data_IF_899029395771
#
_entry.id   IF_899029395771
#
_cell.length_a   1.000
_cell.length_b   1.000
_cell.length_c   1.000
_cell.angle_alpha   90.00
_cell.angle_beta   90.00
_cell.angle_gamma   90.00
#
_symmetry.space_group_name_H-M   'P 1'
#
loop_
_entity.id
_entity.type
_entity.pdbx_description
1 polymer ?
#
# COMPACT_ATOMS: atom_id res chain seq x y z
N UNK A 1 3.72 13.29 20.47
CA UNK A 1 4.43 13.20 21.40
C UNK A 1 4.45 13.53 22.70
N UNK A 2 2.81 14.18 22.94
CA UNK A 2 2.14 14.22 23.96
C UNK A 2 1.26 13.61 24.96
N UNK A 3 1.39 12.26 24.48
CA UNK A 3 0.27 11.37 25.53
C UNK A 3 1.15 9.90 26.00
N UNK A 4 2.43 9.64 25.97
CA UNK A 4 3.06 8.52 26.41
C UNK A 4 4.63 9.05 26.91
N UNK A 5 4.78 9.52 27.29
CA UNK A 5 5.54 9.74 28.54
C UNK A 5 7.16 9.52 27.94
N UNK A 6 7.48 9.32 26.67
CA UNK A 6 8.47 8.55 26.32
C UNK A 6 8.99 7.30 26.12
N UNK A 7 7.51 6.27 26.71
CA UNK A 7 7.82 4.75 27.31
C UNK A 7 7.15 4.18 26.20
N UNK A 8 8.04 3.47 25.71
CA UNK A 8 8.13 2.51 25.03
C UNK A 8 7.34 1.13 25.45
N UNK A 9 5.93 1.15 24.80
CA UNK A 9 4.78 0.51 25.35
C UNK A 9 5.27 -0.92 24.40
N UNK A 10 5.98 -1.77 24.89
CA UNK A 10 6.04 -3.18 24.84
C UNK A 10 4.95 -4.11 24.90
N UNK A 11 4.28 -4.65 23.71
CA UNK A 11 2.99 -5.75 24.04
C UNK A 11 3.57 -6.96 23.85
N UNK A 12 4.14 -7.36 25.39
CA UNK A 12 4.79 -9.11 25.61
C UNK A 12 3.37 -10.01 25.14
N UNK A 13 2.39 -10.05 24.09
CA UNK A 13 1.44 -11.16 23.46
C UNK A 13 2.49 -11.31 22.84
N UNK A 14 2.57 -12.65 22.89
CA UNK A 14 3.84 -13.64 22.14
C UNK A 14 2.74 -14.22 20.64
N UNK A 15 1.24 -14.19 20.69
CA UNK A 15 0.49 -13.94 19.30
C UNK A 15 0.84 -12.55 18.63
N UNK A 16 1.07 -11.34 19.11
CA UNK A 16 1.38 -10.03 18.75
C UNK A 16 2.90 -10.13 18.18
N UNK A 17 3.97 -10.64 18.60
CA UNK A 17 5.18 -10.71 18.27
C UNK A 17 5.53 -11.80 16.89
N UNK A 18 4.57 -12.67 16.96
CA UNK A 18 4.61 -13.83 16.16
C UNK A 18 3.99 -13.49 14.68
N UNK A 19 3.18 -12.41 14.94
CA UNK A 19 2.59 -11.79 13.58
C UNK A 19 3.41 -10.88 12.78
N UNK A 20 4.94 -10.50 13.34
CA UNK A 20 5.74 -9.78 12.71
C UNK A 20 6.89 -9.97 12.85
N UNK A 21 7.46 -10.90 13.52
CA UNK A 21 8.49 -11.69 13.58
C UNK A 21 9.13 -13.36 13.27
N UNK A 22 7.35 -13.71 13.07
CA UNK A 22 7.10 -14.92 13.00
C UNK A 22 7.34 -15.37 11.32
N UNK A 23 8.59 -16.25 11.41
CA UNK A 23 8.56 -16.89 9.96
C UNK A 23 8.51 -18.09 9.71
N UNK A 24 7.39 -18.18 8.78
CA UNK A 24 7.32 -19.63 8.33
C UNK A 24 8.29 -19.66 7.04
N UNK A 25 8.89 -21.07 7.43
CA UNK A 25 10.06 -21.94 6.33
C UNK A 25 11.05 -20.73 6.03
N UNK A 26 11.76 -19.88 6.90
CA UNK A 26 12.29 -18.02 6.51
C UNK A 26 11.99 -17.48 5.80
N UNK A 27 10.51 -17.00 5.51
CA UNK A 27 10.00 -15.98 5.15
C UNK A 27 9.25 -15.10 6.69
N UNK A 28 9.35 -14.33 6.33
CA UNK A 28 8.80 -13.23 7.34
C UNK A 28 7.72 -12.87 6.86
N UNK A 29 6.00 -12.81 7.88
CA UNK A 29 4.80 -12.58 7.60
C UNK A 29 4.79 -11.60 6.96
N UNK A 30 4.93 -10.10 7.00
CA UNK A 30 4.67 -8.92 6.17
C UNK A 30 5.45 -9.13 4.96
N UNK A 31 6.53 -10.10 4.63
CA UNK A 31 6.75 -10.32 3.05
C UNK A 31 5.42 -10.84 2.50
N UNK A 32 4.80 -11.95 2.90
CA UNK A 32 3.87 -13.16 2.49
C UNK A 32 2.55 -12.00 2.53
N UNK A 33 2.19 -11.51 3.30
CA UNK A 33 0.97 -10.55 3.62
C UNK A 33 1.22 -9.43 2.07
N UNK A 34 2.45 -8.66 1.98
CA UNK A 34 2.53 -8.12 0.79
C UNK A 34 2.46 -8.73 -0.72
N UNK A 35 3.13 -9.71 -0.83
CA UNK A 35 2.82 -10.45 -1.76
C UNK A 35 1.96 -10.86 -2.12
N UNK A 36 0.92 -11.29 -0.94
CA UNK A 36 -0.63 -11.54 -1.43
C UNK A 36 -1.35 -10.21 -1.86
N UNK A 37 -0.94 -9.55 -0.92
CA UNK A 37 -1.55 -8.23 -1.64
C UNK A 37 -1.42 -7.83 -2.87
N UNK A 38 -0.03 -7.77 -3.35
CA UNK A 38 0.49 -7.34 -5.10
C UNK A 38 -0.50 -8.60 -5.80
N UNK A 39 -0.53 -9.48 -5.34
CA UNK A 39 -1.47 -10.15 -6.51
C UNK A 39 -2.72 -10.20 -6.66
N UNK A 40 -3.41 -9.79 -5.54
CA UNK A 40 -4.70 -9.76 -5.35
C UNK A 40 -4.96 -8.08 -5.90
N UNK A 41 -4.08 -6.90 -5.89
CA UNK A 41 -4.51 -6.06 -6.94
C UNK A 41 -3.63 -6.24 -8.00
N UNK A 42 -2.98 -7.04 -8.04
CA UNK A 42 -2.65 -7.01 -10.03
C UNK A 42 -4.04 -7.84 -10.40
N UNK A 43 -4.42 -8.78 -9.89
CA UNK A 43 -5.57 -9.53 -10.05
C UNK A 43 -6.81 -8.93 -10.29
N UNK A 44 -6.84 -8.17 -9.75
CA UNK A 44 -8.25 -7.11 -9.72
C UNK A 44 -7.87 -5.72 -10.81
N UNK A 45 -6.79 -5.47 -10.71
CA UNK A 45 -6.55 -4.95 -12.00
C UNK A 45 -6.58 -4.91 -13.39
N UNK A 46 -6.26 -6.19 -13.56
CA UNK A 46 -6.17 -6.75 -14.84
C UNK A 46 -6.92 -7.42 -15.41
N UNK A 47 -7.96 -7.89 -14.44
CA UNK A 47 -8.72 -9.23 -14.88
C UNK A 47 -9.97 -8.41 -14.69
N UNK A 48 -10.24 -7.75 -14.04
CA UNK A 48 -11.87 -7.11 -13.18
C UNK A 48 -12.34 -5.97 -14.54
N UNK A 49 -13.60 -5.52 -14.67
CA UNK A 49 -14.26 -4.33 -15.26
C UNK A 49 -13.33 -3.39 -14.17
N UNK A 50 -13.44 -3.28 -13.13
CA UNK A 50 -12.91 -2.07 -11.90
C UNK A 50 -11.99 -1.51 -12.40
N UNK A 51 -10.89 -2.79 -12.78
CA UNK A 51 -9.77 -1.70 -13.22
C UNK A 51 -9.52 -1.28 -14.59
N UNK A 52 -10.32 -1.69 -15.86
CA UNK A 52 -10.81 -0.99 -17.09
C UNK A 52 -11.56 0.66 -16.35
N UNK A 53 -12.30 0.67 -15.54
CA UNK A 53 -12.78 1.98 -15.05
C UNK A 53 -11.84 2.37 -14.52
N UNK A 54 -10.97 1.85 -13.88
CA UNK A 54 -10.08 2.96 -13.00
C UNK A 54 -8.88 3.83 -13.83
N UNK A 55 -8.76 2.75 -15.26
CA UNK A 55 -8.17 3.57 -16.64
C UNK A 55 -8.57 4.47 -17.01
N UNK A 56 -9.65 4.23 -17.54
CA UNK A 56 -10.69 5.15 -18.40
C UNK A 56 -10.97 6.62 -17.35
N UNK A 57 -11.03 6.42 -16.07
CA UNK A 57 -11.14 7.99 -14.86
C UNK A 57 -9.96 8.24 -14.76
N UNK A 58 -9.12 7.64 -15.06
CA UNK A 58 -7.47 8.51 -14.68
C UNK A 58 -6.96 8.91 -16.05
N UNK A 59 -7.40 8.32 -17.05
CA UNK A 59 -7.44 9.22 -18.15
C UNK A 59 -8.04 10.39 -18.72
N UNK A 60 -9.30 10.31 -18.70
CA UNK A 60 -9.98 11.34 -18.62
C UNK A 60 -11.35 10.99 -18.10
N UNK A 61 -11.77 11.74 -17.38
CA UNK A 61 -12.80 11.86 -16.13
C UNK A 61 -14.15 12.40 -17.04
N UNK A 62 -14.02 13.41 -17.58
CA UNK A 62 -15.03 14.20 -18.80
C UNK A 62 -15.94 13.03 -19.66
N UNK A 63 -14.38 12.52 -19.95
CA UNK A 63 -14.84 11.34 -21.67
C UNK A 63 -15.52 10.09 -20.32
N UNK A 64 -15.28 9.51 -19.26
CA UNK A 64 -15.30 8.32 -18.57
C UNK A 64 -17.17 8.47 -17.49
N UNK A 65 -17.35 9.75 -17.35
CA UNK A 65 -18.78 10.29 -17.02
C UNK A 65 -19.37 10.03 -17.99
N UNK A 66 -19.12 11.10 -19.69
CA UNK A 66 -20.05 10.96 -20.36
C UNK A 66 -20.36 9.53 -21.02
N UNK A 67 -19.31 8.22 -20.80
CA UNK A 67 -19.37 7.02 -21.06
C UNK A 67 -20.44 6.04 -19.54
N UNK A 68 -21.46 6.78 -19.15
CA UNK A 68 -22.02 6.06 -18.49
C UNK A 68 -21.17 5.58 -16.65
N UNK A 69 -19.70 6.13 -16.50
CA UNK A 69 -18.98 5.37 -15.46
C UNK A 69 -19.32 6.35 -14.79
N UNK A 70 -19.61 6.10 -13.40
CA UNK A 70 -19.94 6.79 -12.00
C UNK A 70 -18.23 6.99 -11.65
N UNK A 71 -17.88 8.24 -12.11
CA UNK A 71 -16.53 8.40 -12.05
C UNK A 71 -16.45 8.80 -10.32
N UNK A 72 -17.27 9.48 -9.14
CA UNK A 72 -17.18 9.28 -7.94
C UNK A 72 -17.06 7.98 -7.28
N UNK A 73 -17.99 6.91 -7.38
CA UNK A 73 -17.55 5.81 -7.01
C UNK A 73 -16.42 4.84 -7.11
N UNK A 74 -16.16 5.33 -8.15
CA UNK A 74 -14.65 4.42 -8.82
C UNK A 74 -13.74 5.81 -8.21
N UNK A 75 -13.50 6.67 -8.00
CA UNK A 75 -12.47 7.52 -7.04
C UNK A 75 -12.45 6.95 -5.45
N UNK A 76 -14.07 6.97 -5.15
CA UNK A 76 -13.71 6.76 -3.55
C UNK A 76 -13.85 5.71 -3.27
N UNK A 77 -13.87 4.55 -3.84
CA UNK A 77 -13.50 3.19 -3.46
C UNK A 77 -11.75 3.19 -3.76
N UNK A 78 -11.23 3.68 -4.63
CA UNK A 78 -9.28 3.11 -4.97
C UNK A 78 -9.19 4.00 -3.70
N UNK A 79 -9.88 5.04 -3.27
CA UNK A 79 -9.33 5.74 -1.91
C UNK A 79 -9.46 5.14 -0.71
N UNK A 80 -10.95 4.65 -0.41
CA UNK A 80 -10.81 3.13 0.56
C UNK A 80 -10.23 1.99 0.08
N UNK A 81 -9.63 1.62 -0.31
CA UNK A 81 -8.27 0.39 -0.92
C UNK A 81 -7.28 1.14 -0.37
N UNK A 82 -6.92 1.93 -0.67
CA UNK A 82 -5.67 2.91 -0.25
C UNK A 82 -5.48 2.92 1.06
N UNK A 83 -6.72 3.21 1.26
CA UNK A 83 -6.68 3.59 3.40
C UNK A 83 -6.75 2.04 4.24
N UNK A 84 -7.52 1.25 3.77
CA UNK A 84 -7.10 0.14 3.70
C UNK A 84 -5.55 -1.25 3.58
N UNK A 85 -5.16 -0.52 2.87
CA UNK A 85 -3.78 -1.49 2.32
C UNK A 85 -2.52 -0.32 3.21
N UNK A 86 -2.78 1.31 3.85
CA UNK A 86 -2.26 1.98 4.93
C UNK A 86 -2.34 1.46 5.89
N UNK A 87 -3.65 1.23 6.65
CA UNK A 87 -4.34 0.65 7.64
C UNK A 87 -3.25 -0.91 8.35
N UNK A 88 -3.80 -1.92 7.03
CA UNK A 88 -2.60 -3.25 7.41
C UNK A 88 -1.29 -3.19 6.90
N UNK A 89 -0.41 -2.03 6.42
CA UNK A 89 0.63 -2.12 6.54
C UNK A 89 0.96 -1.16 8.15
N UNK A 90 0.30 -0.49 8.28
CA UNK A 90 0.57 -0.07 9.67
C UNK A 90 0.99 -0.72 10.87
N UNK A 91 -0.40 -1.97 11.01
CA UNK A 91 -0.27 -3.03 11.95
C UNK A 91 0.87 -3.35 11.59
N UNK A 92 0.95 -4.22 10.41
CA UNK A 92 2.41 -4.71 10.25
C UNK A 92 3.43 -4.11 11.04
N UNK A 93 3.66 -2.80 10.42
CA UNK A 93 4.53 -2.01 10.46
C UNK A 93 4.92 -2.43 12.33
N UNK A 94 3.71 -1.96 13.36
CA UNK A 94 3.65 -1.92 14.41
C UNK A 94 3.53 -2.66 15.60
N UNK A 95 3.50 -4.20 14.55
CA UNK A 95 4.37 -5.83 14.79
C UNK A 95 5.68 -5.39 14.87
N UNK A 96 5.99 -5.48 13.49
CA UNK A 96 7.20 -5.31 13.09
C UNK A 96 8.16 -5.15 14.20
N UNK A 97 7.87 -3.74 14.54
CA UNK A 97 8.95 -3.04 15.69
C UNK A 97 8.58 -3.18 17.14
N UNK A 98 7.36 -3.72 17.68
CA UNK A 98 6.99 -4.06 18.84
C UNK A 98 6.76 -2.70 19.52
N UNK A 99 6.98 -1.99 18.88
CA UNK A 99 7.01 -0.79 20.10
C UNK A 99 6.46 0.72 19.43
N UNK A 100 5.51 1.02 19.85
CA UNK A 100 4.98 2.13 18.83
C UNK A 100 6.09 3.52 18.88
N UNK A 101 6.58 3.82 17.49
CA UNK A 101 7.77 4.86 18.01
C UNK A 101 6.68 5.83 16.80
N UNK A 102 6.34 6.97 17.19
CA UNK A 102 5.10 7.76 16.74
C UNK A 102 6.18 8.33 15.46
N UNK A 103 7.12 8.46 14.85
CA UNK A 103 8.29 8.83 14.15
C UNK A 103 8.23 8.20 13.16
N UNK A 104 8.20 6.88 13.05
CA UNK A 104 8.26 5.55 12.07
C UNK A 104 7.37 6.08 10.89
N UNK A 105 6.73 6.66 10.69
CA UNK A 105 5.55 6.98 9.39
C UNK A 105 6.23 8.33 8.98
N UNK A 106 7.41 9.17 9.36
CA UNK A 106 7.60 10.46 8.65
C UNK A 106 8.58 10.37 7.45
N UNK A 107 8.49 10.57 6.53
CA UNK A 107 8.66 10.51 5.04
C UNK A 107 8.51 9.27 4.21
N UNK A 108 7.76 8.33 5.07
CA UNK A 108 7.10 6.70 4.36
C UNK A 108 6.20 7.54 2.79
N UNK A 109 5.21 8.59 3.26
CA UNK A 109 4.44 8.85 2.62
C UNK A 109 5.17 9.54 1.02
N UNK A 110 6.40 10.17 1.50
CA UNK A 110 7.15 10.62 0.21
C UNK A 110 8.05 9.45 -0.59
N UNK A 111 8.42 8.44 0.42
CA UNK A 111 8.96 7.38 -0.49
C UNK A 111 7.89 6.41 -0.93
N UNK A 112 6.92 6.32 -0.31
CA UNK A 112 5.69 5.82 -0.97
C UNK A 112 5.29 6.46 -2.93
N UNK A 113 5.34 7.79 -2.59
CA UNK A 113 5.25 8.40 -3.86
C UNK A 113 6.84 7.97 -4.97
N UNK A 114 7.62 8.42 -4.37
CA UNK A 114 9.01 7.93 -4.97
C UNK A 114 9.20 6.72 -5.70
N UNK A 115 9.00 5.77 -4.53
CA UNK A 115 8.59 3.99 -5.35
C UNK A 115 7.72 4.09 -6.59
N UNK A 116 6.47 4.92 -6.30
CA UNK A 116 5.49 4.82 -7.49
C UNK A 116 5.62 5.63 -8.85
N UNK A 117 6.46 6.27 -9.08
CA UNK A 117 7.03 7.22 -9.68
C UNK A 117 8.27 6.65 -10.45
N UNK A 118 9.22 6.13 -9.66
CA UNK A 118 10.57 5.98 -10.14
C UNK A 118 9.74 3.97 -10.57
N UNK A 119 8.86 3.37 -10.60
CA UNK A 119 8.32 2.61 -11.37
C UNK A 119 7.86 3.19 -12.34
N UNK A 120 7.52 4.16 -12.92
CA UNK A 120 6.87 4.54 -13.86
C UNK A 120 5.70 4.45 -14.20
N UNK A 121 4.95 4.53 -13.22
CA UNK A 121 3.39 4.80 -13.31
C UNK A 121 2.77 6.27 -13.31
N UNK A 122 2.38 6.72 -14.28
CA UNK A 122 1.81 8.26 -14.30
C UNK A 122 0.96 8.59 -13.16
N UNK A 123 1.13 9.86 -12.77
CA UNK A 123 0.95 10.62 -11.69
C UNK A 123 -0.54 11.40 -12.57
N UNK A 124 -0.07 11.78 -13.43
CA UNK A 124 -1.47 12.26 -14.43
C UNK A 124 -2.49 11.25 -14.70
N UNK A 125 -2.13 9.89 -14.23
CA UNK A 125 -3.41 9.02 -14.38
C UNK A 125 -3.60 8.35 -15.72
N UNK A 126 -4.45 7.32 -16.03
CA UNK A 126 -4.54 6.71 -17.30
C UNK A 126 -3.49 5.95 -17.56
N UNK A 127 -2.46 5.55 -17.13
CA UNK A 127 -1.78 4.54 -17.63
C UNK A 127 -0.73 4.10 -16.46
N UNK A 128 -0.72 2.74 -16.15
CA UNK A 128 0.11 1.61 -15.09
C UNK A 128 -0.11 1.05 -15.05
N UNK A 129 0.98 -0.10 -14.21
CA UNK A 129 0.82 -1.12 -13.85
C UNK A 129 1.11 -1.77 -12.61
N UNK A 130 0.19 -2.41 -12.13
CA UNK A 130 1.32 -3.01 -10.10
C UNK A 130 2.86 -3.54 -10.43
N UNK A 131 2.86 -4.17 -11.79
CA UNK A 131 4.16 -4.47 -11.59
C UNK A 131 4.92 -3.60 -11.65
N UNK A 132 5.09 -2.48 -12.53
CA UNK A 132 6.08 -1.39 -12.46
C UNK A 132 6.24 -0.79 -11.35
N UNK A 133 5.18 0.00 -10.42
CA UNK A 133 5.03 -0.10 -8.84
C UNK A 133 5.73 -1.10 -8.09
N UNK A 134 6.10 -2.26 -8.28
CA UNK A 134 6.70 -3.34 -7.32
C UNK A 134 7.94 -2.87 -7.90
N UNK A 135 8.36 -2.84 -9.03
CA UNK A 135 10.04 -2.81 -9.27
C UNK A 135 10.60 -1.27 -8.24
N UNK A 136 9.92 -0.42 -9.02
CA UNK A 136 10.62 0.75 -8.15
C UNK A 136 10.47 0.94 -6.62
N UNK A 137 9.42 -0.28 -6.11
CA UNK A 137 9.35 -0.40 -4.55
C UNK A 137 10.37 -1.22 -4.10
N UNK A 138 10.80 -2.33 -4.64
CA UNK A 138 12.37 -2.66 -4.83
C UNK A 138 13.57 -2.08 -4.82
N UNK A 139 13.78 -1.55 -5.70
CA UNK A 139 14.78 -0.08 -6.22
C UNK A 139 15.06 0.63 -5.32
N UNK A 140 14.27 1.18 -4.57
CA UNK A 140 14.73 1.69 -3.26
C UNK A 140 14.93 1.48 -2.03
N UNK A 141 14.01 0.32 -2.10
CA UNK A 141 14.64 -1.45 -0.99
C UNK A 141 15.85 -1.43 -0.70
N UNK A 142 16.35 -1.73 -2.26
CA UNK A 142 17.70 -1.75 -2.11
C UNK A 142 18.82 -0.78 -1.60
N UNK A 143 18.37 0.21 -2.18
CA UNK A 143 19.47 1.44 -2.20
C UNK A 143 19.35 1.54 -0.34
N UNK A 144 18.02 1.84 0.03
CA UNK A 144 17.56 2.46 1.57
C UNK A 144 17.59 0.99 2.55
#
# INVERSE_FOLDING_TARGET
>A
MAISGGYLINVTEKSYSTLGRGTVYGISYPSIAFIMFVLISMLVLHRTQYGRYIFAVGGNEEAALLSGIRTKIIKGSTFAIAGFAAALAGILLSSKVSTGIPNSGTGLELQAIAAVVLGGTSIAGGAGAIWRTVVGVFLLAIIN
#
